data_IF_668645385358
#
_entry.id   IF_668645385358
#
_cell.length_a   1.000
_cell.length_b   1.000
_cell.length_c   1.000
_cell.angle_alpha   90.00
_cell.angle_beta   90.00
_cell.angle_gamma   90.00
#
_symmetry.space_group_name_H-M   'P 1'
#
loop_
_entity.id
_entity.type
_entity.pdbx_description
1 polymer ?
2 non-polymer ?
3 water ?
#
# COMPACT_ATOMS: atom_id res chain seq x y z
N UNK A 1 -2.51 -41.22 -14.80
CA UNK A 1 -1.82 -40.15 -15.51
C UNK A 1 -1.44 -39.13 -14.47
N UNK A 2 -0.31 -38.46 -14.66
CA UNK A 2 0.12 -37.47 -13.70
C UNK A 2 -0.90 -36.34 -13.60
N UNK A 3 -1.05 -35.76 -12.39
CA UNK A 3 -1.91 -34.59 -12.14
C UNK A 3 -1.45 -33.39 -12.98
N UNK A 4 -2.39 -32.62 -13.52
CA UNK A 4 -2.01 -31.40 -14.22
C UNK A 4 -2.88 -30.25 -13.72
N UNK A 5 -2.25 -29.21 -13.18
CA UNK A 5 -3.01 -28.14 -12.55
C UNK A 5 -3.50 -27.10 -13.54
N UNK A 6 -4.72 -26.63 -13.35
CA UNK A 6 -5.19 -25.43 -14.03
C UNK A 6 -5.62 -24.35 -13.03
N UNK A 7 -5.36 -23.10 -13.40
CA UNK A 7 -5.73 -21.94 -12.60
C UNK A 7 -6.35 -20.85 -13.47
N UNK A 8 -7.54 -20.38 -13.10
CA UNK A 8 -8.11 -19.22 -13.80
C UNK A 8 -7.24 -17.97 -13.60
N UNK A 9 -6.90 -17.68 -12.35
CA UNK A 9 -6.09 -16.51 -12.02
C UNK A 9 -4.90 -16.95 -11.18
N UNK A 10 -3.71 -16.43 -11.46
CA UNK A 10 -2.55 -16.80 -10.65
C UNK A 10 -1.90 -15.64 -9.88
N UNK A 11 -2.16 -14.41 -10.29
CA UNK A 11 -1.67 -13.25 -9.54
C UNK A 11 -2.83 -12.38 -9.09
N UNK A 12 -2.73 -11.88 -7.87
CA UNK A 12 -3.87 -11.26 -7.21
C UNK A 12 -3.40 -9.99 -6.51
N UNK A 13 -4.26 -8.98 -6.47
CA UNK A 13 -3.98 -7.75 -5.72
C UNK A 13 -5.00 -7.56 -4.62
N UNK A 14 -4.55 -7.01 -3.51
CA UNK A 14 -5.45 -6.70 -2.41
C UNK A 14 -4.86 -5.51 -1.68
N UNK A 15 -5.69 -4.83 -0.90
CA UNK A 15 -5.22 -3.68 -0.13
C UNK A 15 -5.30 -4.05 1.34
N UNK A 16 -4.25 -3.72 2.08
CA UNK A 16 -4.14 -4.13 3.48
C UNK A 16 -5.13 -3.42 4.40
N UNK A 17 -5.50 -4.09 5.49
CA UNK A 17 -6.30 -3.50 6.55
C UNK A 17 -7.66 -2.98 6.12
N UNK A 18 -8.21 -3.48 5.03
CA UNK A 18 -9.58 -3.09 4.68
C UNK A 18 -10.60 -4.21 4.89
N UNK A 19 -10.21 -5.26 5.61
CA UNK A 19 -11.07 -6.40 5.83
C UNK A 19 -11.35 -7.19 4.56
N UNK A 20 -10.52 -7.00 3.54
CA UNK A 20 -10.71 -7.67 2.25
C UNK A 20 -10.35 -9.15 2.34
N UNK A 21 -10.89 -9.92 1.40
CA UNK A 21 -10.50 -11.31 1.23
C UNK A 21 -10.38 -11.63 -0.25
N UNK A 22 -9.59 -12.66 -0.56
CA UNK A 22 -9.43 -13.12 -1.93
C UNK A 22 -9.43 -14.63 -1.96
N UNK A 23 -9.82 -15.18 -3.11
CA UNK A 23 -9.96 -16.62 -3.28
C UNK A 23 -9.07 -17.10 -4.41
N UNK A 24 -8.18 -18.03 -4.09
CA UNK A 24 -7.30 -18.64 -5.08
C UNK A 24 -7.90 -20.00 -5.41
N UNK A 25 -7.83 -20.40 -6.67
CA UNK A 25 -8.41 -21.67 -7.05
C UNK A 25 -7.38 -22.53 -7.73
N UNK A 26 -7.47 -23.83 -7.49
CA UNK A 26 -6.56 -24.77 -8.10
C UNK A 26 -7.31 -26.04 -8.41
N UNK A 27 -7.39 -26.39 -9.68
CA UNK A 27 -7.98 -27.67 -10.09
C UNK A 27 -6.96 -28.45 -10.89
N UNK A 28 -7.09 -29.78 -10.87
CA UNK A 28 -6.14 -30.61 -11.59
C UNK A 28 -6.82 -31.78 -12.29
N UNK A 29 -6.37 -32.06 -13.51
CA UNK A 29 -6.81 -33.24 -14.22
C UNK A 29 -5.92 -34.40 -13.81
N UNK A 30 -6.39 -35.62 -14.03
CA UNK A 30 -5.60 -36.80 -13.72
C UNK A 30 -6.37 -37.99 -13.18
N UNK A 31 -5.80 -39.18 -13.39
CA UNK A 31 -6.33 -40.43 -12.85
C UNK A 31 -5.24 -41.21 -12.12
N UNK A 32 -5.51 -41.59 -10.87
CA UNK A 32 -6.75 -41.28 -10.14
C UNK A 32 -6.96 -39.78 -9.88
N UNK A 33 -8.15 -39.43 -9.41
CA UNK A 33 -8.45 -38.04 -9.04
C UNK A 33 -7.33 -37.46 -8.19
N UNK A 34 -6.67 -36.39 -8.66
CA UNK A 34 -5.61 -35.79 -7.85
C UNK A 34 -6.15 -35.15 -6.59
N UNK A 35 -5.43 -35.31 -5.48
CA UNK A 35 -5.76 -34.62 -4.23
C UNK A 35 -5.11 -33.23 -4.23
N UNK A 36 -5.89 -32.21 -3.89
CA UNK A 36 -5.38 -30.83 -3.86
C UNK A 36 -5.09 -30.36 -2.44
N UNK A 37 -3.94 -29.73 -2.25
CA UNK A 37 -3.64 -29.12 -0.97
C UNK A 37 -2.80 -27.86 -1.12
N UNK A 38 -2.93 -26.95 -0.16
CA UNK A 38 -2.27 -25.66 -0.24
C UNK A 38 -1.20 -25.47 0.82
N UNK A 39 -0.14 -24.76 0.45
CA UNK A 39 0.95 -24.51 1.37
C UNK A 39 1.32 -23.04 1.40
N UNK A 40 1.71 -22.58 2.57
CA UNK A 40 2.23 -21.24 2.69
C UNK A 40 3.48 -21.32 3.54
N UNK A 41 4.59 -20.86 2.98
CA UNK A 41 5.87 -20.88 3.68
C UNK A 41 6.35 -22.31 3.90
N UNK A 42 5.78 -23.24 3.14
CA UNK A 42 6.21 -24.62 3.17
C UNK A 42 5.39 -25.46 4.12
N UNK A 43 4.41 -24.82 4.76
CA UNK A 43 3.56 -25.53 5.71
C UNK A 43 2.12 -25.63 5.21
N UNK A 44 1.51 -26.79 5.45
CA UNK A 44 0.14 -27.02 5.02
C UNK A 44 -0.80 -25.98 5.61
N UNK A 45 -1.71 -25.49 4.78
CA UNK A 45 -2.70 -24.54 5.25
C UNK A 45 -3.91 -25.29 5.82
N UNK A 46 -4.15 -25.11 7.12
CA UNK A 46 -5.33 -25.69 7.77
C UNK A 46 -6.45 -24.66 7.89
N UNK A 47 -7.68 -25.14 7.81
CA UNK A 47 -8.83 -24.27 7.79
C UNK A 47 -9.14 -23.66 9.15
N UNK A 48 -9.39 -22.36 9.14
CA UNK A 48 -9.78 -21.65 10.34
C UNK A 48 -10.51 -20.38 9.94
N UNK A 49 -10.47 -19.37 10.80
CA UNK A 49 -11.17 -18.14 10.53
C UNK A 49 -10.51 -17.35 9.39
N UNK A 50 -9.18 -17.38 9.37
CA UNK A 50 -8.37 -16.69 8.37
C UNK A 50 -8.42 -17.37 7.01
N UNK A 51 -8.19 -18.68 7.01
CA UNK A 51 -8.18 -19.47 5.77
C UNK A 51 -9.42 -20.33 5.65
N UNK A 52 -10.16 -20.16 4.56
CA UNK A 52 -11.34 -20.97 4.32
C UNK A 52 -11.06 -21.86 3.12
N UNK A 53 -11.28 -23.16 3.28
CA UNK A 53 -11.07 -24.13 2.20
C UNK A 53 -12.41 -24.74 1.77
N UNK A 54 -12.70 -24.71 0.48
CA UNK A 54 -13.94 -25.30 -0.03
C UNK A 54 -13.69 -26.08 -1.31
N UNK A 55 -14.65 -26.93 -1.67
CA UNK A 55 -14.57 -27.72 -2.88
C UNK A 55 -13.41 -28.68 -2.88
N UNK A 56 -13.30 -29.47 -1.81
CA UNK A 56 -12.24 -30.46 -1.70
C UNK A 56 -10.88 -29.80 -1.90
N UNK A 57 -10.69 -28.67 -1.22
CA UNK A 57 -9.44 -27.91 -1.26
C UNK A 57 -9.14 -27.18 -2.57
N UNK A 58 -10.07 -27.20 -3.52
CA UNK A 58 -9.84 -26.51 -4.78
C UNK A 58 -9.88 -24.99 -4.65
N UNK A 59 -10.52 -24.49 -3.60
CA UNK A 59 -10.66 -23.05 -3.40
C UNK A 59 -10.13 -22.61 -2.04
N UNK A 60 -9.16 -21.71 -2.06
CA UNK A 60 -8.61 -21.14 -0.84
C UNK A 60 -8.96 -19.66 -0.73
N UNK A 61 -9.68 -19.32 0.33
CA UNK A 61 -10.00 -17.93 0.63
C UNK A 61 -9.16 -17.41 1.78
N UNK A 62 -8.45 -16.32 1.54
CA UNK A 62 -7.71 -15.67 2.61
C UNK A 62 -8.54 -14.46 3.03
N UNK A 63 -8.91 -14.38 4.31
CA UNK A 63 -9.74 -13.27 4.82
C UNK A 63 -8.95 -12.19 5.54
N UNK A 64 -9.56 -11.01 5.68
CA UNK A 64 -8.99 -9.93 6.48
C UNK A 64 -7.55 -9.68 6.11
N UNK A 65 -7.33 -9.51 4.82
CA UNK A 65 -5.99 -9.35 4.28
C UNK A 65 -5.21 -8.24 4.97
N UNK A 66 -4.00 -8.57 5.43
CA UNK A 66 -3.06 -7.58 5.93
C UNK A 66 -1.76 -7.78 5.19
N UNK A 67 -0.82 -6.85 5.37
CA UNK A 67 0.46 -6.85 4.67
C UNK A 67 1.20 -8.18 4.74
N UNK A 68 1.17 -8.81 5.90
CA UNK A 68 1.90 -10.05 6.07
C UNK A 68 1.32 -11.20 5.23
N UNK A 69 0.14 -11.01 4.65
CA UNK A 69 -0.44 -12.05 3.78
C UNK A 69 0.17 -12.04 2.38
N UNK A 70 0.95 -11.01 2.07
CA UNK A 70 1.58 -10.88 0.77
C UNK A 70 2.48 -12.07 0.46
N UNK A 71 2.57 -12.42 -0.82
CA UNK A 71 3.50 -13.45 -1.26
C UNK A 71 2.88 -14.69 -1.90
N UNK A 72 3.71 -15.74 -2.07
CA UNK A 72 3.38 -17.00 -2.73
C UNK A 72 2.50 -17.89 -1.88
N UNK A 73 1.52 -18.51 -2.53
CA UNK A 73 0.72 -19.57 -1.94
C UNK A 73 0.79 -20.72 -2.91
N UNK A 74 1.18 -21.88 -2.44
CA UNK A 74 1.51 -22.98 -3.34
C UNK A 74 0.43 -24.04 -3.37
N UNK A 75 -0.08 -24.32 -4.57
CA UNK A 75 -1.06 -25.39 -4.76
C UNK A 75 -0.37 -26.68 -5.17
N UNK A 76 -0.56 -27.74 -4.39
CA UNK A 76 -0.01 -29.03 -4.77
C UNK A 76 -1.12 -30.01 -5.12
N UNK A 77 -0.95 -30.73 -6.24
CA UNK A 77 -1.86 -31.81 -6.62
C UNK A 77 -1.09 -33.12 -6.76
N UNK A 78 -1.58 -34.18 -6.12
CA UNK A 78 -0.87 -35.45 -6.12
C UNK A 78 -1.82 -36.63 -6.33
N UNK A 79 -1.32 -37.65 -7.02
CA UNK A 79 -1.97 -38.96 -7.08
C UNK A 79 -0.86 -40.00 -7.24
N UNK A 80 -1.21 -41.29 -7.29
CA UNK A 80 -0.15 -42.31 -7.30
C UNK A 80 0.84 -42.19 -8.46
N UNK A 81 0.48 -41.42 -9.48
CA UNK A 81 1.30 -41.34 -10.68
C UNK A 81 2.34 -40.23 -10.61
N UNK A 82 2.17 -39.32 -9.65
CA UNK A 82 3.11 -38.23 -9.50
C UNK A 82 2.46 -36.99 -8.92
N UNK A 83 3.12 -35.86 -9.06
CA UNK A 83 2.62 -34.61 -8.50
C UNK A 83 2.91 -33.43 -9.41
N UNK A 84 2.13 -32.36 -9.24
CA UNK A 84 2.34 -31.12 -9.95
C UNK A 84 2.18 -30.02 -8.90
N UNK A 85 2.99 -28.97 -9.00
CA UNK A 85 2.85 -27.78 -8.14
C UNK A 85 2.83 -26.47 -8.92
N UNK A 86 1.95 -25.57 -8.51
CA UNK A 86 1.91 -24.23 -9.09
C UNK A 86 1.63 -23.20 -8.01
N UNK A 87 2.15 -21.99 -8.20
CA UNK A 87 1.97 -20.92 -7.21
C UNK A 87 0.94 -19.88 -7.62
N UNK A 88 0.12 -19.47 -6.66
CA UNK A 88 -0.63 -18.23 -6.80
C UNK A 88 0.17 -17.18 -6.01
N UNK A 89 0.06 -15.92 -6.39
CA UNK A 89 0.84 -14.89 -5.70
C UNK A 89 -0.05 -13.69 -5.35
N UNK A 90 0.05 -13.20 -4.12
CA UNK A 90 -0.77 -12.09 -3.66
C UNK A 90 0.08 -10.84 -3.39
N UNK A 91 -0.14 -9.78 -4.16
CA UNK A 91 0.49 -8.49 -3.87
C UNK A 91 -0.45 -7.64 -3.02
N UNK A 92 0.01 -7.24 -1.84
CA UNK A 92 -0.81 -6.46 -0.92
C UNK A 92 -0.39 -5.00 -0.93
N UNK A 93 -1.32 -4.12 -1.27
CA UNK A 93 -1.02 -2.69 -1.32
C UNK A 93 -1.35 -2.04 0.02
N UNK A 94 -0.77 -0.88 0.28
CA UNK A 94 -0.96 -0.17 1.54
C UNK A 94 -1.34 1.27 1.20
N UNK A 95 -2.49 1.72 1.69
CA UNK A 95 -2.96 3.06 1.37
C UNK A 95 -2.05 4.07 2.02
N UNK A 96 -2.04 5.30 1.48
CA UNK A 96 -1.12 6.29 2.05
C UNK A 96 -1.49 6.65 3.48
N UNK A 97 -0.47 6.82 4.31
CA UNK A 97 -0.66 7.27 5.68
C UNK A 97 0.49 8.19 6.03
N UNK A 98 0.17 9.42 6.44
CA UNK A 98 1.20 10.37 6.83
C UNK A 98 1.69 9.98 8.22
N UNK A 99 3.00 9.81 8.35
CA UNK A 99 3.56 9.38 9.63
C UNK A 99 4.37 10.47 10.33
N UNK A 100 4.67 11.54 9.61
CA UNK A 100 5.34 12.68 10.23
C UNK A 100 4.92 14.00 9.60
N UNK A 101 4.33 14.88 10.41
CA UNK A 101 4.02 16.27 10.03
C UNK A 101 4.02 17.13 11.29
N UNK A 102 5.18 17.72 11.61
CA UNK A 102 5.35 18.49 12.85
C UNK A 102 5.00 19.96 12.66
N UNK A 103 4.55 20.59 13.75
CA UNK A 103 4.47 22.04 13.82
C UNK A 103 5.86 22.65 13.72
N UNK A 104 5.92 23.88 13.24
CA UNK A 104 7.20 24.59 13.18
C UNK A 104 7.07 26.04 13.64
N UNK A 105 8.17 26.59 14.13
CA UNK A 105 8.27 28.01 14.44
C UNK A 105 9.53 28.54 13.78
N UNK A 106 9.56 29.83 13.52
CA UNK A 106 10.78 30.51 13.15
C UNK A 106 10.53 32.00 13.39
N UNK A 107 11.50 32.85 13.09
CA UNK A 107 11.34 34.27 13.37
C UNK A 107 11.17 35.00 12.05
N UNK A 108 10.66 36.22 12.11
CA UNK A 108 10.48 37.03 10.93
C UNK A 108 11.85 37.17 10.27
N UNK A 109 11.88 37.12 8.94
CA UNK A 109 13.12 37.32 8.20
C UNK A 109 14.04 36.10 8.26
N UNK A 110 13.50 35.00 8.77
CA UNK A 110 14.26 33.77 8.90
C UNK A 110 13.99 32.78 7.79
N UNK A 111 14.28 31.51 8.07
CA UNK A 111 14.08 30.43 7.11
C UNK A 111 13.41 29.28 7.82
N UNK A 112 12.54 28.57 7.12
CA UNK A 112 11.90 27.42 7.74
C UNK A 112 11.66 26.30 6.75
N UNK A 113 11.69 25.07 7.26
CA UNK A 113 11.43 23.89 6.46
C UNK A 113 10.31 23.09 7.10
N UNK A 114 9.24 22.89 6.33
CA UNK A 114 8.13 22.05 6.76
C UNK A 114 8.37 20.68 6.15
N UNK A 115 8.34 19.64 6.98
CA UNK A 115 8.59 18.30 6.50
C UNK A 115 7.36 17.41 6.66
N UNK A 116 7.00 16.71 5.59
CA UNK A 116 5.93 15.71 5.63
C UNK A 116 6.45 14.36 5.12
N UNK A 117 6.20 13.30 5.89
CA UNK A 117 6.69 11.97 5.55
C UNK A 117 5.54 10.96 5.58
N UNK A 118 5.45 10.15 4.53
CA UNK A 118 4.33 9.23 4.42
C UNK A 118 4.78 7.83 4.03
N UNK A 119 3.98 6.84 4.45
CA UNK A 119 4.14 5.45 4.05
C UNK A 119 3.12 5.18 2.96
N UNK A 120 3.27 4.05 2.29
CA UNK A 120 2.28 3.60 1.35
C UNK A 120 2.91 2.71 0.30
N UNK A 121 2.08 1.89 -0.33
CA UNK A 121 2.52 1.03 -1.41
C UNK A 121 1.38 1.00 -2.43
N UNK A 122 1.53 1.69 -3.56
CA UNK A 122 2.67 2.48 -4.06
C UNK A 122 3.09 3.62 -3.14
N UNK A 123 4.34 4.04 -3.27
CA UNK A 123 4.80 5.26 -2.63
C UNK A 123 3.91 6.44 -3.04
N UNK A 124 3.35 7.16 -2.05
CA UNK A 124 2.45 8.31 -2.28
C UNK A 124 3.16 9.54 -2.83
N UNK A 125 2.46 10.36 -3.62
CA UNK A 125 2.97 11.68 -3.98
C UNK A 125 2.50 12.65 -2.90
N UNK A 126 3.32 13.65 -2.60
CA UNK A 126 2.99 14.62 -1.56
C UNK A 126 2.66 15.98 -2.16
N UNK A 127 1.54 16.55 -1.73
CA UNK A 127 1.18 17.90 -2.13
C UNK A 127 0.97 18.74 -0.88
N UNK A 128 1.40 20.00 -0.93
CA UNK A 128 1.16 20.93 0.16
C UNK A 128 0.06 21.91 -0.20
N UNK A 129 -0.71 22.31 0.81
CA UNK A 129 -1.77 23.29 0.63
C UNK A 129 -1.70 24.33 1.73
N UNK A 130 -1.75 25.60 1.33
CA UNK A 130 -1.71 26.71 2.28
C UNK A 130 -3.14 27.07 2.66
N UNK A 131 -3.46 26.93 3.95
CA UNK A 131 -4.85 27.05 4.38
C UNK A 131 -5.51 28.38 4.07
N UNK A 132 -4.78 29.48 4.30
CA UNK A 132 -5.38 30.80 4.28
C UNK A 132 -5.98 31.11 2.91
N UNK A 133 -5.29 30.71 1.84
CA UNK A 133 -5.82 30.96 0.50
C UNK A 133 -6.11 29.69 -0.31
N UNK A 134 -5.76 28.54 0.24
CA UNK A 134 -5.99 27.28 -0.45
C UNK A 134 -5.03 27.05 -1.60
N UNK A 135 -3.91 27.77 -1.60
CA UNK A 135 -2.94 27.60 -2.67
C UNK A 135 -2.18 26.29 -2.48
N UNK A 136 -1.96 25.59 -3.59
CA UNK A 136 -1.37 24.25 -3.57
C UNK A 136 0.03 24.23 -4.18
N UNK A 137 0.91 23.45 -3.56
CA UNK A 137 2.30 23.29 -4.02
C UNK A 137 2.67 21.81 -4.21
N UNK A 138 3.19 21.48 -5.39
CA UNK A 138 3.65 20.11 -5.68
C UNK A 138 5.12 20.17 -6.06
N UNK A 139 5.66 19.07 -6.59
CA UNK A 139 6.99 19.11 -7.21
C UNK A 139 8.05 19.57 -6.20
N UNK A 140 8.93 20.54 -6.50
CA UNK A 140 9.11 21.19 -7.79
C UNK A 140 8.60 22.62 -7.90
N UNK A 141 7.36 22.85 -7.47
CA UNK A 141 6.76 24.19 -7.51
C UNK A 141 7.53 25.19 -6.66
N UNK A 142 7.42 26.48 -7.00
CA UNK A 142 7.78 27.54 -6.06
C UNK A 142 6.82 28.72 -6.11
N UNK A 143 6.93 29.61 -5.12
CA UNK A 143 6.05 30.77 -5.03
C UNK A 143 6.40 31.84 -6.07
N UNK A 144 5.41 32.66 -6.42
CA UNK A 144 5.62 33.77 -7.34
C UNK A 144 6.80 34.65 -6.90
N UNK A 145 6.96 34.83 -5.60
CA UNK A 145 8.02 35.69 -5.09
C UNK A 145 9.35 34.95 -4.96
N UNK A 146 9.32 33.63 -5.14
CA UNK A 146 10.53 32.81 -5.07
C UNK A 146 10.95 32.44 -3.65
N UNK A 147 10.17 32.85 -2.66
CA UNK A 147 10.49 32.55 -1.26
C UNK A 147 10.21 31.09 -0.87
N UNK A 148 9.17 30.51 -1.46
CA UNK A 148 8.71 29.18 -1.08
C UNK A 148 9.04 28.15 -2.16
N UNK A 149 9.61 27.02 -1.76
CA UNK A 149 9.96 25.95 -2.70
C UNK A 149 9.72 24.54 -2.13
N UNK A 150 9.13 23.67 -2.94
CA UNK A 150 8.87 22.28 -2.54
C UNK A 150 9.82 21.28 -3.19
N UNK A 151 10.55 20.54 -2.35
CA UNK A 151 11.42 19.47 -2.83
C UNK A 151 10.96 18.18 -2.17
N UNK A 152 10.95 17.09 -2.92
CA UNK A 152 10.54 15.83 -2.33
C UNK A 152 10.83 14.61 -3.18
N UNK A 153 11.00 13.47 -2.52
CA UNK A 153 11.19 12.21 -3.22
C UNK A 153 10.84 11.06 -2.29
N UNK A 154 10.42 9.94 -2.86
CA UNK A 154 10.21 8.72 -2.09
C UNK A 154 9.22 8.91 -0.93
N UNK A 155 8.11 9.59 -1.20
CA UNK A 155 7.03 9.68 -0.24
C UNK A 155 7.37 10.62 0.90
N UNK A 156 8.34 11.49 0.67
CA UNK A 156 8.68 12.51 1.64
C UNK A 156 8.82 13.85 0.92
N UNK A 157 8.44 14.92 1.60
CA UNK A 157 8.52 16.24 0.98
C UNK A 157 8.87 17.32 2.00
N UNK A 158 9.70 18.27 1.57
CA UNK A 158 10.02 19.45 2.38
C UNK A 158 9.46 20.70 1.72
N UNK A 159 8.78 21.54 2.49
CA UNK A 159 8.36 22.84 1.99
C UNK A 159 9.25 23.87 2.66
N UNK A 160 10.07 24.55 1.87
CA UNK A 160 11.04 25.49 2.42
C UNK A 160 10.66 26.95 2.15
N UNK A 161 10.58 27.75 3.21
CA UNK A 161 10.28 29.17 3.09
C UNK A 161 11.48 30.02 3.50
N UNK A 162 12.00 30.81 2.56
CA UNK A 162 13.08 31.75 2.87
C UNK A 162 12.54 33.14 3.20
N UNK A 163 13.17 33.81 4.16
CA UNK A 163 12.78 35.18 4.51
C UNK A 163 11.32 35.22 4.93
N UNK A 164 11.04 34.52 6.02
CA UNK A 164 9.69 34.36 6.51
C UNK A 164 9.04 35.71 6.78
N UNK A 165 7.73 35.80 6.57
CA UNK A 165 6.98 37.01 6.91
C UNK A 165 5.94 36.66 7.93
N UNK A 166 5.48 37.64 8.70
CA UNK A 166 4.46 37.37 9.69
C UNK A 166 3.26 36.69 9.06
N UNK A 167 2.96 37.07 7.82
CA UNK A 167 1.75 36.58 7.17
C UNK A 167 1.89 35.12 6.70
N UNK A 168 3.11 34.59 6.75
CA UNK A 168 3.34 33.18 6.42
C UNK A 168 2.77 32.26 7.50
N UNK A 169 2.51 32.80 8.69
CA UNK A 169 2.03 31.98 9.81
C UNK A 169 0.66 31.38 9.52
N UNK A 170 0.30 30.30 10.20
CA UNK A 170 -0.98 29.68 9.95
C UNK A 170 -0.90 28.22 9.55
N UNK A 171 -2.04 27.66 9.14
CA UNK A 171 -2.15 26.23 8.83
C UNK A 171 -1.66 25.84 7.44
N UNK A 172 -0.83 24.80 7.41
CA UNK A 172 -0.43 24.16 6.15
C UNK A 172 -0.80 22.69 6.20
N UNK A 173 -1.40 22.19 5.12
CA UNK A 173 -1.74 20.76 5.01
C UNK A 173 -0.76 20.01 4.12
N UNK A 174 -0.50 18.77 4.50
CA UNK A 174 0.23 17.83 3.66
C UNK A 174 -0.80 16.87 3.13
N UNK A 175 -0.78 16.63 1.83
CA UNK A 175 -1.66 15.62 1.25
C UNK A 175 -0.80 14.54 0.60
N UNK A 176 -0.93 13.30 1.07
CA UNK A 176 -0.21 12.17 0.47
C UNK A 176 -1.17 11.28 -0.29
N UNK A 177 -0.95 11.14 -1.59
CA UNK A 177 -1.93 10.45 -2.43
C UNK A 177 -1.31 9.45 -3.40
N UNK A 178 -2.00 8.33 -3.58
CA UNK A 178 -1.62 7.32 -4.55
C UNK A 178 -2.88 6.91 -5.28
N UNK A 179 -2.77 5.97 -6.22
CA UNK A 179 -3.96 5.48 -6.88
C UNK A 179 -4.91 4.87 -5.85
N UNK A 180 -4.35 4.35 -4.76
CA UNK A 180 -5.15 3.67 -3.73
C UNK A 180 -6.08 4.61 -2.98
N UNK A 181 -5.70 5.87 -2.88
CA UNK A 181 -6.44 6.82 -2.07
C UNK A 181 -5.51 7.88 -1.53
N UNK A 182 -5.93 8.55 -0.46
CA UNK A 182 -5.16 9.63 0.10
C UNK A 182 -5.32 9.82 1.60
N UNK A 183 -4.38 10.54 2.18
CA UNK A 183 -4.42 10.91 3.58
C UNK A 183 -3.98 12.37 3.65
N UNK A 184 -4.66 13.17 4.47
CA UNK A 184 -4.29 14.58 4.64
C UNK A 184 -4.11 14.88 6.12
N UNK A 185 -3.06 15.63 6.47
CA UNK A 185 -2.87 16.07 7.85
C UNK A 185 -2.45 17.52 7.83
N UNK A 186 -2.65 18.20 8.96
CA UNK A 186 -2.37 19.62 9.08
C UNK A 186 -1.29 19.91 10.13
N UNK A 187 -0.49 20.95 9.90
CA UNK A 187 0.37 21.48 10.95
C UNK A 187 0.27 22.99 10.95
N UNK A 188 0.92 23.60 11.93
CA UNK A 188 0.78 25.03 12.10
C UNK A 188 2.16 25.67 12.17
N UNK A 189 2.36 26.68 11.33
CA UNK A 189 3.62 27.39 11.26
C UNK A 189 3.45 28.66 12.06
N UNK A 190 4.23 28.78 13.13
CA UNK A 190 4.16 30.00 13.90
C UNK A 190 5.38 30.89 13.67
N UNK A 191 5.13 32.07 13.12
CA UNK A 191 6.17 33.08 12.96
C UNK A 191 6.06 34.08 14.10
N UNK A 192 6.96 33.94 15.07
CA UNK A 192 6.86 34.66 16.33
C UNK A 192 8.19 34.59 17.07
X LIG B 1 -2.24 -5.61 -9.73
X LIG B 1 -2.81 -5.83 -11.14
X LIG B 1 -1.78 -5.51 -12.22
X LIG B 1 -1.24 -4.11 -11.97
X LIG B 1 -0.70 -4.04 -10.55
X LIG B 1 0.00 -2.72 -10.22
X LIG B 1 -4.60 -7.42 -11.48
X LIG B 1 -5.58 -6.65 -10.64
X LIG B 1 -3.31 -7.19 -11.29
X LIG B 1 -2.35 -5.62 -13.51
X LIG B 1 -0.20 -3.83 -12.88
X LIG B 1 -1.76 -4.29 -9.64
X LIG B 1 -0.91 -1.64 -10.33
X LIG B 1 -5.01 -8.23 -12.30
X LIG C 1 0.61 22.15 16.56
X LIG C 1 0.77 20.85 17.34
X LIG C 1 -0.49 20.54 18.12
X LIG C 1 -0.78 21.68 19.09
X LIG C 1 -0.77 23.03 18.36
X LIG C 1 0.21 24.04 18.97
X LIG C 1 2.15 18.96 16.82
X LIG C 1 2.38 17.73 15.99
X LIG C 1 1.12 19.74 16.48
X LIG C 1 -0.33 19.32 18.82
X LIG C 1 -2.02 21.47 19.73
X LIG C 1 -0.55 22.86 16.96
X LIG C 1 -0.30 24.62 20.16
X LIG C 1 2.88 19.21 17.77
#
# INVERSE_FOLDING_TARGET
>A
SMPAISMPQKSFNATAERGEEMTFSCRASGSPEPAISWFRNGKLIEENEKYILKGSNTELTVRNIINSDGGPYVCRATNKAGEDEKQAFLQVFVQPHIIQLKNETTYENGQVTLVCDAEGEPIPEITWKRAVDGFTFTEGDKSLDGRIEVKGQHGSSSLHIKDVKLSDSGRYDCEAASRIGGHQKSMYLDIE
>B hetero
1 NAG C1 C2 C3 C4 C5 C6 C7 C8 N2 O3 O4 O5 O6 O7
>C hetero
1 NAG C1 C2 C3 C4 C5 C6 C7 C8 N2 O3 O4 O5 O6 O7
#
